data_IF_935586652608
#
_entry.id   IF_935586652608
#
_cell.length_a   1.000
_cell.length_b   1.000
_cell.length_c   1.000
_cell.angle_alpha   90.00
_cell.angle_beta   90.00
_cell.angle_gamma   90.00
#
_symmetry.space_group_name_H-M   'P 1'
#
loop_
_entity.id
_entity.type
_entity.pdbx_description
1 polymer ?
#
# COMPACT_ATOMS: atom_id res chain seq x y z
N UNK A 1 1.40 -9.76 1.79
CA UNK A 1 -0.22 -9.31 2.15
C UNK A 1 -0.09 -7.73 1.23
N UNK A 2 -1.59 -7.45 0.87
CA UNK A 2 -1.22 -6.16 0.08
C UNK A 2 -2.15 -5.43 0.65
N UNK A 3 -1.31 -3.82 0.40
CA UNK A 3 -1.76 -2.84 1.08
C UNK A 3 -1.80 -1.77 -0.10
N UNK A 4 -3.50 -0.88 0.28
CA UNK A 4 -3.54 0.56 -0.69
C UNK A 4 -3.58 2.01 -0.06
N UNK A 5 -2.68 2.18 -1.25
CA UNK A 5 -2.61 3.58 -0.77
C UNK A 5 -3.87 4.44 -1.08
N UNK A 6 -3.45 5.38 -0.19
CA UNK A 6 -5.11 6.33 0.26
C UNK A 6 -5.31 7.63 -0.35
N UNK A 7 -3.52 7.76 -0.07
CA UNK A 7 -3.41 9.37 -0.28
C UNK A 7 -2.56 9.89 -1.26
N UNK A 8 -1.98 8.85 -1.83
CA UNK A 8 -1.36 9.65 -3.31
C UNK A 8 -0.83 7.93 -3.86
N UNK A 9 -0.18 8.08 -5.27
CA UNK A 9 0.10 7.07 -5.57
C UNK A 9 1.48 6.55 -5.33
N UNK A 10 1.95 5.20 -5.41
CA UNK A 10 2.85 4.39 -4.72
C UNK A 10 4.06 4.95 -5.70
N UNK A 11 5.11 5.56 -5.18
CA UNK A 11 6.36 5.61 -5.64
C UNK A 11 7.29 5.75 -4.53
N UNK A 12 8.78 5.73 -4.76
CA UNK A 12 10.22 5.93 -4.27
C UNK A 12 9.41 6.67 -3.06
N UNK A 13 9.78 6.12 -1.89
CA UNK A 13 9.23 6.92 -0.73
C UNK A 13 8.29 7.33 -0.12
N UNK A 14 7.09 6.06 -0.78
CA UNK A 14 5.90 6.46 -0.18
C UNK A 14 5.60 5.16 0.34
N UNK A 15 6.36 4.09 0.86
CA UNK A 15 6.45 2.92 1.56
C UNK A 15 7.01 2.80 2.24
N UNK A 16 7.05 1.88 3.40
CA UNK A 16 8.55 1.62 3.87
C UNK A 16 9.16 0.08 3.49
N UNK A 17 10.32 -0.06 3.60
CA UNK A 17 11.31 -0.75 3.04
C UNK A 17 11.76 -1.95 4.11
N UNK A 18 11.33 -2.18 5.02
CA UNK A 18 11.24 -3.19 6.14
C UNK A 18 11.96 -4.25 5.33
N UNK A 19 13.72 -4.42 6.43
CA UNK A 19 14.64 -5.77 6.10
C UNK A 19 13.74 -6.70 6.29
N UNK A 20 14.43 -7.70 5.49
CA UNK A 20 13.71 -9.25 5.00
C UNK A 20 12.20 -9.26 4.74
N UNK A 21 11.68 -7.82 4.32
CA UNK A 21 10.04 -8.01 4.16
C UNK A 21 10.44 -7.46 2.61
N UNK A 22 10.12 -8.58 1.72
CA UNK A 22 10.47 -8.12 -0.15
C UNK A 22 9.06 -7.50 -0.53
N UNK A 23 9.00 -6.84 -1.23
CA UNK A 23 8.23 -6.15 -2.34
C UNK A 23 7.57 -6.70 -3.54
N UNK A 24 6.60 -7.61 -3.35
CA UNK A 24 6.02 -8.67 -4.69
C UNK A 24 5.76 -7.86 -5.76
N UNK A 25 5.22 -6.51 -5.83
CA UNK A 25 4.03 -6.22 -6.69
C UNK A 25 3.97 -4.58 -6.35
N UNK A 26 4.12 -3.71 -7.09
CA UNK A 26 3.44 -2.53 -6.84
C UNK A 26 2.63 -2.17 -8.28
N UNK A 27 1.16 -1.60 -8.02
CA UNK A 27 0.28 -1.36 -9.20
C UNK A 27 -0.58 0.17 -8.61
N UNK A 28 -0.12 1.20 -9.70
CA UNK A 28 -1.05 2.30 -9.58
C UNK A 28 -2.00 2.20 -10.72
N UNK A 29 -3.48 2.74 -10.15
CA UNK A 29 -4.47 2.84 -11.14
C UNK A 29 -4.88 3.96 -11.36
N UNK A 30 -4.82 4.41 -12.96
CA UNK A 30 -5.14 5.45 -13.54
C UNK A 30 -5.44 6.98 -13.07
N UNK A 31 -6.12 6.78 -12.17
CA UNK A 31 -6.67 7.68 -10.96
C UNK A 31 -7.52 7.23 -10.03
N UNK A 32 -7.76 7.88 -8.95
CA UNK A 32 -8.45 7.50 -7.44
C UNK A 32 -9.59 6.44 -7.64
N UNK A 33 -9.35 4.95 -6.88
CA UNK A 33 -10.75 4.10 -7.83
C UNK A 33 -11.35 3.71 -6.71
N UNK A 34 -12.34 3.76 -6.02
CA UNK A 34 -13.04 2.91 -5.08
C UNK A 34 -12.43 1.62 -5.10
N UNK A 35 -11.81 1.21 -3.93
CA UNK A 35 -11.52 -0.49 -3.59
C UNK A 35 -12.57 -1.04 -2.43
N UNK A 36 -13.00 -2.20 -2.93
CA UNK A 36 -14.23 -2.62 -2.10
C UNK A 36 -13.75 -3.50 -1.10
N UNK A 37 -12.20 -3.95 -1.35
CA UNK A 37 -10.95 -4.48 -0.56
C UNK A 37 -11.09 -3.69 1.09
N UNK A 38 -11.01 -2.43 0.37
CA UNK A 38 -10.41 -1.66 1.54
C UNK A 38 -12.13 -0.77 2.42
N UNK A 39 -13.07 -0.91 1.62
CA UNK A 39 -13.76 0.01 1.80
C UNK A 39 -13.65 1.35 1.23
N UNK A 40 -12.77 1.86 0.44
CA UNK A 40 -12.29 3.18 0.34
C UNK A 40 -11.44 3.76 -0.92
N UNK A 41 -11.60 4.52 -1.45
CA UNK A 41 -10.87 5.10 -2.82
C UNK A 41 -9.11 4.89 -2.59
N UNK A 42 -8.65 4.57 -3.53
CA UNK A 42 -6.94 4.47 -3.05
C UNK A 42 -6.54 4.76 -4.45
N UNK A 43 -5.07 4.89 -4.86
CA UNK A 43 -4.37 5.14 -5.73
C UNK A 43 -3.67 4.00 -6.53
N UNK A 44 -3.78 3.10 -5.59
CA UNK A 44 -3.26 2.21 -6.26
C UNK A 44 -2.65 1.10 -4.71
N UNK A 45 -2.14 -0.24 -5.16
CA UNK A 45 -1.71 -1.09 -4.21
C UNK A 45 0.08 -1.47 -4.34
N UNK A 46 0.41 -2.13 -3.13
CA UNK A 46 1.72 -2.87 -2.92
C UNK A 46 1.17 -4.15 -2.30
N UNK A 47 1.79 -4.93 -2.89
CA UNK A 47 1.95 -6.35 -2.13
C UNK A 47 3.41 -6.74 -1.62
N UNK A 48 3.56 -6.97 -0.03
CA UNK A 48 4.63 -7.49 0.62
C UNK A 48 4.47 -8.86 1.08
N UNK A 49 5.97 -9.78 0.75
CA UNK A 49 5.95 -11.00 1.43
C UNK A 49 5.07 -10.98 3.02
N UNK A 50 5.26 -10.83 3.34
CA UNK A 50 5.27 -10.32 4.98
C UNK A 50 4.27 -9.24 5.35
N UNK A 51 3.30 -9.43 6.60
CA UNK A 51 2.33 -8.11 6.56
C UNK A 51 3.93 -7.20 7.47
N UNK A 52 3.79 -5.52 7.44
CA UNK A 52 4.25 -4.73 7.80
C UNK A 52 3.94 -4.26 9.32
N UNK A 53 4.52 -3.33 9.68
CA UNK A 53 4.19 -2.91 11.08
C UNK A 53 2.79 -2.25 10.91
N UNK A 54 2.10 -1.80 11.95
CA UNK A 54 0.65 -1.34 11.44
C UNK A 54 1.02 0.38 11.67
N UNK A 55 1.89 0.00 12.69
CA UNK A 55 2.24 2.34 12.97
C UNK A 55 3.33 2.28 11.14
N UNK A 56 3.99 1.48 10.89
CA UNK A 56 4.72 1.92 9.70
C UNK A 56 3.66 1.96 8.39
N UNK A 57 2.51 1.11 8.54
CA UNK A 57 1.34 1.28 7.34
C UNK A 57 0.79 2.78 7.76
N UNK A 58 0.28 3.12 9.08
CA UNK A 58 -0.42 4.23 8.84
C UNK A 58 0.50 5.56 8.99
N UNK A 59 2.00 5.34 9.11
CA UNK A 59 2.58 6.61 8.26
C UNK A 59 2.64 6.96 7.01
N UNK A 60 2.09 5.52 6.41
CA UNK A 60 2.19 6.18 4.91
C UNK A 60 0.76 5.98 4.44
N UNK A 61 -0.44 5.99 5.06
CA UNK A 61 -1.32 5.94 4.56
C UNK A 61 -1.73 4.56 3.77
N UNK A 62 -1.26 3.38 4.46
CA UNK A 62 -1.84 2.15 3.40
C UNK A 62 -2.74 1.36 4.29
N UNK A 63 -3.32 1.47 3.67
CA UNK A 63 -4.19 0.43 4.20
C UNK A 63 -4.56 -1.37 3.99
N UNK A 64 -4.51 -1.56 5.07
CA UNK A 64 -4.68 -3.15 4.26
C UNK A 64 -5.65 -4.18 4.12
N UNK A 65 -5.49 -5.13 3.26
CA UNK A 65 -6.95 -5.51 2.60
C UNK A 65 -7.21 -6.39 3.74
#
# INVERSE_FOLDING_TARGET
>A
MRYYSTQRPIGPGTFPKPQGNAVKEVFNFDSKTYCEEVGREAWGYIEYEQPIDPQAAADYFLVAD
#
